data_IF_065285111343
#
_entry.id   IF_065285111343
#
_cell.length_a   1.000
_cell.length_b   1.000
_cell.length_c   1.000
_cell.angle_alpha   90.00
_cell.angle_beta   90.00
_cell.angle_gamma   90.00
#
_symmetry.space_group_name_H-M   'P 1'
#
loop_
_entity.id
_entity.type
_entity.pdbx_description
1 polymer ?
#
# COMPACT_ATOMS: atom_id res chain seq x y z
N UNK A 1 17.61 17.39 -9.50
CA UNK A 1 16.88 17.89 -8.63
C UNK A 1 17.37 18.04 -7.19
N UNK A 2 16.85 18.85 -6.75
CA UNK A 2 16.69 19.52 -4.85
C UNK A 2 15.78 18.63 -4.37
N UNK A 3 15.52 17.90 -3.58
CA UNK A 3 14.59 16.94 -2.83
C UNK A 3 14.91 17.40 -1.39
N UNK A 4 13.69 17.84 -1.05
CA UNK A 4 13.75 17.88 0.98
C UNK A 4 13.06 16.99 1.66
N UNK A 5 13.45 16.18 2.42
CA UNK A 5 13.05 14.86 2.69
C UNK A 5 13.15 15.67 4.12
N UNK A 6 11.72 15.58 5.11
CA UNK A 6 11.36 15.36 6.15
C UNK A 6 11.28 14.15 6.75
N UNK A 7 12.32 14.28 8.25
CA UNK A 7 12.08 12.77 8.80
C UNK A 7 13.28 12.17 8.26
N UNK A 8 14.54 11.86 8.98
CA UNK A 8 15.33 10.71 8.78
C UNK A 8 15.11 9.38 9.47
N UNK A 9 14.18 9.41 9.87
CA UNK A 9 13.89 7.85 10.37
C UNK A 9 14.65 6.66 9.40
N UNK A 10 14.17 5.81 9.34
CA UNK A 10 14.64 4.58 8.56
C UNK A 10 14.05 4.74 7.04
N UNK A 11 12.66 5.34 7.05
CA UNK A 11 12.15 5.26 5.70
C UNK A 11 13.29 7.06 4.89
N UNK A 12 13.08 7.65 5.78
CA UNK A 12 13.40 8.82 5.19
C UNK A 12 15.42 8.76 4.40
N UNK A 13 15.91 8.09 5.61
CA UNK A 13 17.35 8.10 5.40
C UNK A 13 17.02 7.04 4.33
N UNK A 14 17.05 5.71 4.05
CA UNK A 14 17.05 4.88 2.91
C UNK A 14 16.45 5.84 1.38
N UNK A 15 15.14 6.72 1.51
CA UNK A 15 14.98 7.46 0.17
C UNK A 15 16.17 8.11 -0.38
N UNK A 16 16.91 9.41 0.87
CA UNK A 16 17.95 10.11 0.59
C UNK A 16 18.96 9.01 0.58
N UNK A 17 19.28 8.09 0.72
CA UNK A 17 20.37 7.14 0.43
C UNK A 17 20.41 6.82 -1.34
N UNK A 18 19.19 6.05 -2.12
CA UNK A 18 19.15 5.80 -2.82
C UNK A 18 19.14 7.52 -3.90
N UNK A 19 18.35 8.28 -3.98
CA UNK A 19 18.46 9.23 -4.08
C UNK A 19 19.75 9.58 -4.36
N UNK A 20 20.90 9.97 -3.69
CA UNK A 20 22.41 10.43 -3.19
C UNK A 20 23.07 9.56 -4.50
N UNK A 21 22.32 8.15 -4.58
CA UNK A 21 23.00 7.18 -5.49
C UNK A 21 22.86 7.49 -7.12
N UNK A 22 21.77 8.28 -6.89
CA UNK A 22 20.97 9.16 -8.40
C UNK A 22 21.64 10.31 -8.50
N UNK A 23 22.57 10.74 -7.41
CA UNK A 23 23.23 12.21 -7.85
C UNK A 23 22.11 13.07 -7.66
N UNK A 24 21.25 13.36 -7.48
CA UNK A 24 20.25 14.23 -6.56
C UNK A 24 20.85 15.07 -5.44
N UNK A 25 20.00 16.21 -5.00
CA UNK A 25 20.75 17.32 -4.48
C UNK A 25 19.74 16.91 -3.36
N UNK A 26 20.18 16.22 -1.92
CA UNK A 26 19.79 15.86 -0.83
C UNK A 26 19.06 16.94 0.50
N UNK A 27 18.19 17.78 1.31
CA UNK A 27 18.03 18.25 2.16
C UNK A 27 17.16 17.27 2.85
N UNK A 28 17.79 17.05 4.05
CA UNK A 28 17.00 15.81 5.67
C UNK A 28 17.07 17.57 6.16
N UNK A 29 15.95 16.89 7.07
CA UNK A 29 15.28 17.90 8.26
C UNK A 29 14.58 16.80 8.89
N UNK A 30 15.47 17.21 10.59
CA UNK A 30 14.61 16.26 11.55
C UNK A 30 15.28 17.04 12.95
N UNK A 31 14.15 17.00 13.35
CA UNK A 31 14.12 17.28 15.03
C UNK A 31 15.60 17.09 15.78
N UNK A 32 15.88 15.58 15.36
CA UNK A 32 16.70 15.04 16.47
C UNK A 32 18.27 14.96 15.74
N UNK A 33 19.33 15.56 16.57
CA UNK A 33 20.65 15.84 15.94
C UNK A 33 21.30 14.55 15.73
N UNK A 34 20.53 13.89 16.41
CA UNK A 34 21.63 12.49 17.03
C UNK A 34 21.22 11.38 15.51
N UNK A 35 20.12 11.64 15.30
CA UNK A 35 20.01 10.65 13.50
C UNK A 35 20.97 11.18 12.64
N UNK A 36 21.84 12.62 12.52
CA UNK A 36 22.95 12.92 11.50
C UNK A 36 23.83 11.67 11.46
N UNK A 37 24.46 11.60 12.85
CA UNK A 37 25.44 10.41 13.12
C UNK A 37 25.27 9.19 12.55
N UNK A 38 23.88 8.53 13.20
CA UNK A 38 23.73 7.55 12.69
C UNK A 38 23.10 7.03 11.65
N UNK A 39 22.75 7.76 10.51
CA UNK A 39 22.08 7.60 9.20
C UNK A 39 22.94 7.01 8.33
N UNK A 40 24.57 7.18 8.49
CA UNK A 40 25.79 7.17 7.76
C UNK A 40 25.68 8.32 6.10
N UNK A 41 24.89 8.81 6.17
CA UNK A 41 24.88 9.82 4.99
C UNK A 41 25.63 11.01 4.41
N UNK A 42 26.69 10.12 3.63
CA UNK A 42 27.48 11.10 3.04
C UNK A 42 26.82 11.59 1.97
N UNK A 43 27.27 13.28 1.98
CA UNK A 43 26.90 14.03 0.87
C UNK A 43 25.43 14.35 0.98
N UNK A 44 24.62 14.13 1.84
CA UNK A 44 23.60 14.92 2.45
C UNK A 44 23.76 16.14 3.01
N UNK A 45 22.59 17.13 2.87
CA UNK A 45 22.65 18.48 4.00
C UNK A 45 21.21 18.00 4.64
N UNK A 46 21.62 18.53 6.20
CA UNK A 46 21.36 18.85 6.77
C UNK A 46 20.62 20.07 7.38
N UNK A 47 19.50 19.73 8.25
CA UNK A 47 18.80 21.00 9.01
C UNK A 47 18.79 20.01 10.15
N UNK A 48 18.51 21.03 11.17
CA UNK A 48 18.17 20.51 12.63
C UNK A 48 17.38 21.30 13.04
N UNK A 49 15.87 20.77 13.08
CA UNK A 49 14.55 22.24 13.46
C UNK A 49 13.65 21.24 13.70
N UNK A 50 12.30 21.76 13.92
CA UNK A 50 10.47 21.16 13.81
C UNK A 50 10.31 21.85 12.53
N UNK A 51 10.16 20.63 11.73
CA UNK A 51 9.88 21.42 10.45
C UNK A 51 7.83 21.21 10.42
N UNK A 52 7.30 21.74 11.57
CA UNK A 52 5.76 22.39 11.55
C UNK A 52 6.28 23.47 11.77
N UNK A 53 7.18 24.53 12.04
CA UNK A 53 7.51 25.72 11.82
C UNK A 53 8.18 26.37 10.93
N UNK A 54 7.71 27.48 10.31
CA UNK A 54 8.24 28.00 9.19
C UNK A 54 9.39 28.88 8.70
N UNK A 55 9.67 28.76 10.04
CA UNK A 55 11.24 29.48 10.51
C UNK A 55 12.62 28.20 10.25
N UNK A 56 11.94 26.83 10.59
CA UNK A 56 13.12 26.23 10.06
C UNK A 56 12.68 25.71 8.60
N UNK A 57 11.53 25.88 7.94
CA UNK A 57 11.38 25.65 6.75
C UNK A 57 11.49 26.88 5.59
N UNK A 58 11.77 28.32 6.10
CA UNK A 58 12.71 29.02 5.43
C UNK A 58 14.46 28.64 5.72
N UNK A 59 14.72 28.41 6.56
CA UNK A 59 16.19 27.87 6.97
C UNK A 59 16.45 26.70 5.73
N UNK A 60 15.50 25.55 5.21
CA UNK A 60 15.83 25.14 4.74
C UNK A 60 15.80 25.37 3.08
N UNK A 61 15.27 26.98 2.46
CA UNK A 61 14.73 27.13 1.43
C UNK A 61 14.04 25.97 0.63
N UNK A 62 12.49 25.82 1.02
CA UNK A 62 11.91 25.05 0.75
C UNK A 62 11.26 25.43 -0.95
N UNK A 63 11.56 26.91 -0.95
CA UNK A 63 10.91 27.52 -2.43
C UNK A 63 11.97 27.55 -3.41
N UNK A 64 13.55 26.53 -3.47
CA UNK A 64 14.11 26.21 -3.83
C UNK A 64 14.10 24.47 -4.42
N UNK A 65 13.20 23.76 -3.43
CA UNK A 65 13.18 22.76 -4.05
C UNK A 65 12.05 22.04 -4.62
N UNK A 66 12.61 20.90 -6.04
CA UNK A 66 12.03 20.06 -7.13
C UNK A 66 10.50 19.44 -6.23
N UNK A 67 11.07 18.57 -5.46
CA UNK A 67 10.49 17.64 -4.38
C UNK A 67 10.29 17.94 -3.04
N UNK A 68 9.03 17.92 -1.92
CA UNK A 68 9.32 17.53 -0.50
C UNK A 68 8.83 16.19 -0.15
N UNK A 69 9.39 15.55 0.66
CA UNK A 69 8.66 14.31 0.93
C UNK A 69 8.73 14.64 2.49
N UNK A 70 7.15 14.12 2.99
CA UNK A 70 7.59 13.92 4.24
C UNK A 70 7.07 12.66 4.98
N UNK A 71 8.34 11.95 5.59
CA UNK A 71 8.51 10.67 5.97
C UNK A 71 8.67 10.66 7.71
N UNK A 72 7.98 11.44 8.05
CA UNK A 72 7.59 11.37 9.22
C UNK A 72 7.02 10.35 9.78
N UNK A 73 7.30 9.18 11.15
CA UNK A 73 6.34 8.67 11.85
C UNK A 73 4.72 9.62 12.40
N UNK A 74 4.74 10.67 12.46
CA UNK A 74 3.60 11.03 12.34
C UNK A 74 2.69 12.00 11.30
N UNK A 75 1.73 11.16 11.41
CA UNK A 75 0.84 11.88 10.15
C UNK A 75 0.49 13.37 10.13
N UNK A 76 0.46 13.61 11.06
CA UNK A 76 0.17 15.49 11.61
C UNK A 76 1.06 16.17 10.77
N UNK A 77 2.21 15.69 11.17
CA UNK A 77 3.21 16.56 10.76
C UNK A 77 3.55 16.60 9.26
N UNK A 78 3.93 15.16 8.33
CA UNK A 78 3.56 14.94 7.44
C UNK A 78 2.27 15.65 6.71
N UNK A 79 1.02 16.00 7.12
CA UNK A 79 0.57 16.80 6.29
C UNK A 79 0.51 18.29 6.71
N UNK A 80 0.72 18.47 7.79
CA UNK A 80 1.78 20.14 7.93
C UNK A 80 2.52 20.88 7.30
N UNK A 81 3.57 19.30 7.10
CA UNK A 81 4.61 20.25 6.04
C UNK A 81 3.98 19.83 4.43
N UNK A 82 3.38 19.12 4.23
CA UNK A 82 2.97 19.14 2.38
C UNK A 82 2.23 20.69 2.85
N UNK A 83 1.52 20.77 3.12
CA UNK A 83 0.78 22.15 3.41
C UNK A 83 1.30 23.19 2.94
N UNK A 84 2.43 23.13 4.25
CA UNK A 84 3.05 24.64 4.01
C UNK A 84 3.94 24.66 3.19
N UNK A 85 4.63 23.51 2.73
CA UNK A 85 5.37 23.09 1.26
C UNK A 85 4.46 24.04 0.40
N UNK A 86 2.90 23.69 -0.20
CA UNK A 86 2.63 23.71 -1.19
C UNK A 86 1.85 24.75 -1.32
N UNK A 87 1.58 25.74 0.12
CA UNK A 87 0.83 26.74 -0.13
C UNK A 87 1.67 27.98 0.38
N UNK A 88 3.14 28.46 1.08
CA UNK A 88 3.87 29.11 1.76
C UNK A 88 4.77 29.07 0.83
N UNK A 89 5.30 27.92 0.10
CA UNK A 89 6.74 27.96 -0.38
C UNK A 89 6.81 27.92 -2.06
N UNK A 90 5.20 27.19 -2.55
CA UNK A 90 4.98 26.95 -3.76
C UNK A 90 5.15 25.48 -4.58
N UNK A 91 6.17 24.63 -3.64
CA UNK A 91 6.88 23.45 -4.13
C UNK A 91 5.71 22.88 -5.20
N UNK A 92 6.56 22.82 -6.25
CA UNK A 92 5.74 21.68 -6.97
C UNK A 92 5.27 20.46 -7.26
N UNK A 93 5.96 19.60 -6.58
CA UNK A 93 5.40 18.24 -6.30
C UNK A 93 5.54 18.16 -4.53
N UNK A 94 5.15 17.61 -4.25
CA UNK A 94 4.83 16.83 -2.50
C UNK A 94 4.41 15.23 -2.21
N UNK A 95 5.16 14.39 -1.52
CA UNK A 95 5.23 13.17 -1.14
C UNK A 95 4.59 12.88 0.58
N UNK A 96 3.96 12.37 0.65
CA UNK A 96 3.35 12.16 1.93
C UNK A 96 3.14 10.99 2.46
N UNK A 97 4.10 10.58 3.35
CA UNK A 97 4.02 9.15 4.50
C UNK A 97 2.71 9.31 5.27
N UNK A 98 1.74 8.10 4.82
CA UNK A 98 0.89 8.02 5.58
C UNK A 98 0.92 6.12 6.72
N UNK A 99 1.09 6.93 7.78
CA UNK A 99 2.04 5.91 9.08
C UNK A 99 0.24 5.22 9.47
N UNK A 100 -0.59 5.78 9.95
CA UNK A 100 -2.31 5.04 9.87
C UNK A 100 -3.04 4.94 9.02
N UNK A 101 -3.29 3.98 8.58
CA UNK A 101 -4.25 3.95 7.60
C UNK A 101 -5.55 4.53 7.74
N UNK A 102 -5.87 5.02 8.87
CA UNK A 102 -7.64 5.37 9.27
C UNK A 102 -7.04 7.53 9.03
N UNK A 103 -6.12 7.67 8.65
CA UNK A 103 -5.74 9.06 8.56
C UNK A 103 -5.31 8.97 6.85
N UNK A 104 -5.70 7.87 6.10
CA UNK A 104 -5.48 7.87 4.43
C UNK A 104 -6.04 9.16 3.75
N UNK A 105 -7.14 9.11 4.05
CA UNK A 105 -8.40 10.08 3.26
C UNK A 105 -8.26 11.53 3.43
N UNK A 106 -7.22 12.06 4.57
CA UNK A 106 -6.33 13.33 4.49
C UNK A 106 -5.28 13.61 3.62
N UNK A 107 -4.80 12.60 3.51
CA UNK A 107 -3.53 12.58 2.30
C UNK A 107 -3.81 12.94 0.68
N UNK A 108 -4.45 14.13 0.65
CA UNK A 108 -4.81 14.40 -0.56
C UNK A 108 -4.65 15.52 -1.04
N UNK A 109 -4.74 16.28 -2.22
CA UNK A 109 -4.63 17.73 -2.93
C UNK A 109 -5.28 18.97 -1.49
N UNK A 110 -5.95 18.71 -0.95
CA UNK A 110 -6.36 19.72 -0.14
C UNK A 110 -5.56 19.78 1.35
N UNK A 111 -4.87 19.06 1.26
CA UNK A 111 -3.73 19.15 2.40
C UNK A 111 -2.76 19.18 1.48
N UNK A 112 -2.35 19.65 0.13
CA UNK A 112 -1.40 19.84 -0.10
C UNK A 112 -0.19 18.44 -0.43
N UNK A 113 -0.96 17.66 -0.40
CA UNK A 113 -0.06 16.27 -0.52
C UNK A 113 -0.43 15.50 -2.54
N UNK A 114 0.55 15.91 -2.79
CA UNK A 114 -0.11 15.37 -4.69
C UNK A 114 0.28 13.79 -4.54
N UNK A 115 1.40 13.15 -3.99
CA UNK A 115 1.19 11.61 -3.90
C UNK A 115 1.40 11.24 -2.40
N UNK A 116 0.28 10.25 -2.12
CA UNK A 116 0.21 9.87 -0.54
C UNK A 116 0.51 8.18 -0.75
N UNK A 117 1.36 7.98 0.07
CA UNK A 117 2.08 6.66 0.29
C UNK A 117 2.16 6.21 1.55
N UNK A 118 0.41 5.09 1.40
CA UNK A 118 0.60 4.38 2.26
C UNK A 118 1.17 3.19 3.13
N UNK A 119 2.26 3.01 4.05
CA UNK A 119 3.14 2.15 4.11
C UNK A 119 2.64 0.95 4.78
N UNK A 120 1.54 1.21 5.49
CA UNK A 120 1.21 -0.07 6.14
C UNK A 120 -0.16 -0.78 5.38
N UNK A 121 -1.10 -0.54 4.47
CA UNK A 121 -1.11 -1.05 2.97
C UNK A 121 -0.57 -1.51 2.16
N UNK A 122 0.80 -0.84 1.82
CA UNK A 122 1.60 -1.43 0.67
C UNK A 122 2.01 -2.82 1.16
N UNK A 123 2.20 -2.75 2.27
CA UNK A 123 3.21 -3.62 3.59
C UNK A 123 1.97 -5.12 3.15
N UNK A 124 0.95 -4.85 3.62
CA UNK A 124 -0.52 -5.87 3.42
C UNK A 124 -0.32 -6.15 2.11
N UNK A 125 -0.82 -5.58 0.98
CA UNK A 125 -0.81 -5.79 -0.30
C UNK A 125 0.84 -6.62 -1.19
N UNK A 126 2.32 -6.75 -0.40
CA UNK A 126 2.85 -7.36 -0.88
C UNK A 126 2.99 -8.46 0.19
N UNK A 127 1.89 -8.76 1.01
CA UNK A 127 1.68 -10.00 2.25
C UNK A 127 0.42 -11.11 1.77
N UNK A 128 -0.74 -10.23 0.99
CA UNK A 128 -1.39 -10.89 0.32
C UNK A 128 -1.34 -11.27 -1.09
N UNK A 129 -0.31 -10.62 -1.89
CA UNK A 129 0.47 -11.01 -3.13
C UNK A 129 0.77 -12.57 -2.84
N UNK A 130 1.61 -12.87 -2.11
CA UNK A 130 2.80 -13.76 -1.25
C UNK A 130 1.82 -15.12 -1.25
N UNK A 131 0.59 -14.71 -0.63
CA UNK A 131 -0.42 -15.89 -0.04
C UNK A 131 -1.71 -15.98 -0.95
N UNK A 132 -2.49 -15.32 -1.47
CA UNK A 132 -3.41 -15.50 -1.87
C UNK A 132 -3.62 -16.09 -3.06
N UNK A 133 -4.71 -16.68 -3.37
CA UNK A 133 -4.56 -17.96 -4.73
C UNK A 133 -5.96 -17.79 -5.29
N UNK A 134 -6.00 -17.00 -6.71
CA UNK A 134 -7.53 -17.21 -6.86
C UNK A 134 -8.55 -15.90 -6.32
N UNK A 135 -7.72 -14.77 -6.23
CA UNK A 135 -8.25 -13.57 -5.68
C UNK A 135 -7.50 -12.41 -6.36
N UNK A 136 -8.67 -11.64 -6.51
CA UNK A 136 -7.63 -9.68 -7.13
C UNK A 136 -7.07 -9.56 -6.04
N UNK A 137 -5.08 -9.18 -5.92
CA UNK A 137 -5.04 -8.34 -5.32
C UNK A 137 -4.66 -7.06 -5.43
N UNK A 138 -4.97 -5.91 -5.25
CA UNK A 138 -4.27 -5.00 -4.91
C UNK A 138 -2.56 -4.70 -4.75
N UNK A 139 -2.06 -4.27 -5.44
CA UNK A 139 -0.40 -3.75 -5.04
C UNK A 139 -0.37 -2.79 -4.88
N UNK A 140 -0.54 -1.49 -5.51
CA UNK A 140 -0.31 -0.13 -5.58
C UNK A 140 -1.63 0.53 -5.97
N UNK A 141 -1.83 1.77 -5.77
CA UNK A 141 -2.79 3.19 -6.21
C UNK A 141 -2.21 4.05 -7.11
N UNK A 142 -2.10 4.42 -8.33
CA UNK A 142 -2.15 4.85 -8.90
C UNK A 142 -2.67 6.07 -9.38
N UNK A 143 -1.31 7.37 -9.73
CA UNK A 143 -2.42 9.03 -10.30
C UNK A 143 -3.55 9.04 -9.33
N UNK A 144 -3.43 9.49 -7.60
CA UNK A 144 -4.59 9.99 -6.90
C UNK A 144 -5.76 9.05 -6.66
N UNK A 145 -5.43 7.90 -7.21
CA UNK A 145 -6.83 6.90 -6.97
C UNK A 145 -7.53 6.71 -8.34
N UNK A 146 -7.00 7.44 -9.50
CA UNK A 146 -7.85 6.90 -10.74
C UNK A 146 -7.39 5.28 -11.05
N UNK A 147 -6.33 5.33 -11.03
CA UNK A 147 -6.37 3.68 -11.59
C UNK A 147 -4.93 2.76 -10.57
N UNK A 148 -5.01 1.57 -10.52
CA UNK A 148 -4.09 0.32 -9.82
C UNK A 148 -3.80 -0.51 -10.31
N UNK A 149 -2.54 -0.91 -9.81
CA UNK A 149 -2.31 -2.24 -10.17
C UNK A 149 -2.32 -3.51 -9.63
N UNK A 150 -3.76 -4.36 -10.27
CA UNK A 150 -3.53 -5.52 -9.36
C UNK A 150 -2.98 -6.81 -9.85
N UNK A 151 -2.98 -7.75 -9.27
CA UNK A 151 -2.22 -9.11 -9.36
C UNK A 151 -3.24 -10.42 -9.13
N UNK A 152 -3.58 -10.96 -10.15
CA UNK A 152 -4.01 -12.55 -9.76
C UNK A 152 -3.41 -13.63 -10.34
N UNK A 153 -3.19 -14.55 -9.47
CA UNK A 153 -2.38 -15.69 -9.45
C UNK A 153 -3.77 -16.61 -9.86
N UNK A 154 -3.54 -17.74 -10.98
CA UNK A 154 -4.36 -18.20 -11.68
C UNK A 154 -4.31 -19.57 -11.05
N UNK A 155 -5.24 -20.50 -10.41
CA UNK A 155 -5.64 -21.03 -9.40
C UNK A 155 -5.42 -22.36 -10.84
N UNK A 156 -5.06 -23.66 -10.13
CA UNK A 156 -4.92 -24.96 -11.52
C UNK A 156 -6.25 -25.35 -11.97
N UNK A 157 -7.50 -25.18 -10.97
CA UNK A 157 -8.80 -25.70 -11.49
C UNK A 157 -9.51 -24.32 -11.86
N UNK A 158 -9.27 -22.82 -12.34
CA UNK A 158 -9.85 -21.96 -12.86
C UNK A 158 -10.18 -22.01 -14.49
N UNK A 159 -11.29 -21.51 -15.07
CA UNK A 159 -11.88 -21.82 -15.96
C UNK A 159 -11.48 -21.24 -16.97
N UNK A 160 -10.49 -20.04 -16.89
CA UNK A 160 -9.56 -19.08 -18.07
C UNK A 160 -8.25 -20.01 -18.47
N UNK A 161 -8.04 -21.64 -17.44
CA UNK A 161 -6.92 -22.32 -18.25
C UNK A 161 -7.12 -22.06 -19.53
N UNK A 162 -5.92 -22.44 -20.23
CA UNK A 162 -6.24 -23.24 -21.87
C UNK A 162 -6.74 -22.06 -23.00
N UNK A 163 -7.73 -21.20 -22.30
CA UNK A 163 -7.87 -19.83 -23.17
C UNK A 163 -6.96 -18.79 -23.47
N UNK A 164 -7.26 -17.97 -24.72
CA UNK A 164 -5.79 -17.41 -25.20
C UNK A 164 -6.06 -16.11 -23.96
N UNK A 165 -5.16 -15.60 -24.54
CA UNK A 165 -5.56 -14.15 -24.24
C UNK A 165 -6.36 -13.06 -24.89
N UNK A 166 -6.28 -13.67 -25.85
CA UNK A 166 -7.60 -12.97 -27.15
C UNK A 166 -8.63 -13.46 -27.14
N UNK A 167 -9.11 -14.88 -26.39
CA UNK A 167 -10.59 -15.07 -26.62
C UNK A 167 -10.86 -14.54 -24.78
N UNK A 168 -10.31 -13.82 -24.43
CA UNK A 168 -11.23 -13.21 -23.19
C UNK A 168 -11.43 -12.08 -23.08
N UNK A 169 -13.06 -11.60 -22.74
CA UNK A 169 -13.48 -10.65 -22.60
C UNK A 169 -12.80 -9.19 -21.53
N UNK A 170 -12.05 -8.91 -21.56
CA UNK A 170 -11.20 -8.32 -20.15
C UNK A 170 -12.09 -6.69 -19.94
N UNK A 171 -12.24 -6.54 -18.98
CA UNK A 171 -13.18 -5.55 -19.03
C UNK A 171 -12.77 -4.34 -19.60
N UNK A 172 -13.80 -3.12 -19.86
CA UNK A 172 -12.47 -2.15 -20.95
C UNK A 172 -11.65 -1.48 -19.98
N UNK A 173 -12.18 -1.00 -18.98
CA UNK A 173 -10.97 -0.36 -18.16
C UNK A 173 -10.06 -1.01 -17.40
N UNK A 174 -9.57 -2.49 -17.60
CA UNK A 174 -8.45 -3.14 -17.50
C UNK A 174 -7.61 -3.60 -18.18
N UNK A 175 -6.75 -3.84 -18.42
CA UNK A 175 -5.15 -3.43 -18.90
C UNK A 175 -4.35 -4.80 -18.56
N UNK A 176 -4.11 -6.01 -19.50
CA UNK A 176 -3.40 -7.31 -18.49
C UNK A 176 -1.94 -6.35 -19.23
N UNK A 177 -0.85 -6.58 -18.15
CA UNK A 177 0.32 -5.84 -18.64
C UNK A 177 1.33 -6.66 -18.65
N UNK A 178 1.12 -7.35 -18.08
CA UNK A 178 2.53 -8.81 -17.93
C UNK A 178 1.83 -10.18 -17.26
N UNK A 179 2.38 -11.00 -18.09
CA UNK A 179 2.25 -12.41 -17.34
C UNK A 179 3.54 -12.81 -17.04
N UNK A 180 3.29 -13.36 -15.31
CA UNK A 180 4.73 -13.89 -14.67
C UNK A 180 4.48 -15.84 -14.91
N UNK A 181 5.43 -16.31 -15.30
CA UNK A 181 5.44 -17.68 -14.87
C UNK A 181 6.87 -18.05 -15.54
N UNK A 182 7.07 -19.13 -14.26
CA UNK A 182 8.31 -19.78 -14.18
C UNK A 182 8.96 -18.74 -13.55
N UNK A 183 8.67 -17.29 -12.62
CA UNK A 183 9.54 -16.53 -12.38
C UNK A 183 9.97 -15.48 -13.85
N UNK A 184 9.52 -16.06 -14.91
CA UNK A 184 9.97 -15.08 -15.86
C UNK A 184 8.72 -13.92 -16.65
N UNK A 185 8.85 -12.94 -16.93
CA UNK A 185 8.25 -11.98 -17.45
C UNK A 185 7.64 -12.23 -18.44
N UNK A 186 6.96 -12.69 -19.09
CA UNK A 186 6.04 -12.28 -20.73
C UNK A 186 5.32 -11.33 -20.77
N UNK A 187 5.57 -10.44 -22.11
CA UNK A 187 4.73 -9.61 -22.53
C UNK A 187 3.42 -10.37 -23.52
N UNK A 188 2.01 -9.54 -22.63
CA UNK A 188 0.87 -10.55 -23.09
C UNK A 188 0.95 -10.26 -24.88
N UNK A 189 0.34 -11.35 -25.41
CA UNK A 189 0.20 -11.39 -26.83
C UNK A 189 -1.30 -11.76 -27.11
N UNK A 190 -2.31 -11.87 -28.23
CA UNK A 190 -3.54 -12.09 -28.21
C UNK A 190 -3.56 -13.80 -28.29
N UNK A 191 -2.27 -14.31 -28.74
CA UNK A 191 -2.07 -15.83 -28.69
C UNK A 191 -1.76 -16.39 -27.52
N UNK A 192 -1.24 -16.00 -26.54
CA UNK A 192 -0.47 -16.46 -25.66
C UNK A 192 -1.87 -16.96 -25.04
N UNK A 193 -1.39 -18.34 -24.44
CA UNK A 193 -2.43 -19.37 -23.21
C UNK A 193 -2.15 -19.36 -21.98
N UNK A 194 -3.26 -18.73 -21.17
CA UNK A 194 -3.08 -18.82 -19.86
C UNK A 194 -2.98 -20.31 -19.08
N UNK A 195 -1.98 -20.37 -18.04
CA UNK A 195 -2.05 -21.40 -17.34
C UNK A 195 -1.75 -21.79 -16.43
N UNK A 196 -3.00 -22.65 -15.23
CA UNK A 196 -2.59 -22.62 -14.27
C UNK A 196 -1.33 -21.97 -13.26
N UNK A 197 -1.21 -21.24 -12.64
CA UNK A 197 -0.37 -20.87 -11.72
C UNK A 197 0.58 -19.38 -12.44
N UNK A 198 -0.16 -18.99 -13.24
CA UNK A 198 0.30 -17.96 -14.19
C UNK A 198 -0.04 -16.89 -13.11
N UNK A 199 0.64 -15.46 -12.72
CA UNK A 199 0.41 -14.81 -12.11
C UNK A 199 0.09 -13.15 -12.91
N UNK A 200 -0.85 -13.23 -13.14
CA UNK A 200 -1.50 -12.08 -14.16
C UNK A 200 -1.30 -10.52 -13.72
N UNK A 201 -1.02 -9.75 -14.25
CA UNK A 201 -1.08 -8.30 -13.67
C UNK A 201 -1.53 -7.29 -14.95
N UNK A 202 -2.59 -6.64 -13.93
CA UNK A 202 -3.14 -5.80 -14.63
C UNK A 202 -3.33 -3.94 -14.07
N UNK A 203 -3.76 -3.15 -15.02
CA UNK A 203 -3.68 -1.78 -14.43
C UNK A 203 -4.78 -1.90 -15.08
N UNK A 204 -5.72 -1.31 -13.84
CA UNK A 204 -7.21 -0.91 -13.93
C UNK A 204 -7.77 0.41 -13.60
N UNK A 205 -9.25 0.24 -13.85
CA UNK A 205 -9.77 1.44 -12.75
C UNK A 205 -10.29 0.88 -11.63
N UNK A 206 -10.34 1.77 -10.39
CA UNK A 206 -11.13 1.44 -8.97
C UNK A 206 -12.11 0.02 -9.43
N UNK A 207 -13.37 1.16 -10.05
CA UNK A 207 -14.36 0.74 -10.70
C UNK A 207 -14.43 -0.62 -10.84
N UNK A 208 -13.03 -0.81 -12.78
CA UNK A 208 -13.52 -2.30 -12.64
C UNK A 208 -12.44 -3.36 -12.08
N UNK A 209 -12.12 -3.47 -11.06
CA UNK A 209 -11.45 -4.48 -10.35
C UNK A 209 -13.28 -5.30 -9.71
N UNK A 210 -14.25 -4.95 -9.72
CA UNK A 210 -15.46 -5.72 -9.27
C UNK A 210 -15.22 -6.65 -10.35
N UNK A 211 -15.60 -5.91 -11.41
CA UNK A 211 -15.62 -6.79 -12.91
C UNK A 211 -14.82 -7.81 -12.87
N UNK A 212 -13.76 -6.93 -12.73
CA UNK A 212 -12.14 -7.84 -13.25
C UNK A 212 -11.96 -9.29 -12.35
N UNK A 213 -12.45 -9.18 -11.36
CA UNK A 213 -12.85 -10.03 -10.06
C UNK A 213 -13.60 -11.33 -10.35
N UNK A 214 -15.01 -10.77 -10.73
CA UNK A 214 -16.09 -11.76 -10.77
C UNK A 214 -15.84 -12.14 -12.39
N UNK A 215 -14.88 -11.87 -13.30
CA UNK A 215 -14.27 -12.37 -14.48
C UNK A 215 -13.44 -13.80 -13.91
N UNK A 216 -12.29 -13.30 -13.44
CA UNK A 216 -11.41 -14.05 -13.03
C UNK A 216 -11.75 -15.72 -11.96
N UNK A 217 -12.63 -14.92 -10.88
CA UNK A 217 -12.99 -15.66 -9.52
C UNK A 217 -14.99 -15.76 -9.68
N UNK A 218 -15.49 -15.96 -10.69
CA UNK A 218 -16.83 -16.09 -10.74
C UNK A 218 -17.13 -17.12 -9.25
N UNK A 219 -17.71 -16.33 -8.13
CA UNK A 219 -18.28 -17.63 -7.38
C UNK A 219 -19.12 -18.25 -7.80
N UNK A 220 -18.47 -19.73 -7.28
CA UNK A 220 -19.20 -20.96 -7.32
C UNK A 220 -20.36 -20.81 -6.63
N UNK A 221 -21.69 -20.96 -7.86
CA UNK A 221 -22.71 -21.07 -7.11
C UNK A 221 -23.25 -22.31 -6.92
N UNK A 222 -23.66 -22.36 -5.32
CA UNK A 222 -24.09 -23.54 -4.57
C UNK A 222 -22.90 -24.35 -4.00
N UNK A 223 -22.53 -23.94 -2.78
CA UNK A 223 -23.42 -25.46 -1.70
C UNK A 223 -24.54 -24.93 -1.03
N UNK A 224 -25.79 -25.28 -1.12
CA UNK A 224 -26.92 -24.72 0.09
C UNK A 224 -26.69 -25.21 1.54
N UNK A 225 -26.45 -24.23 2.27
CA UNK A 225 -26.73 -24.50 3.50
C UNK A 225 -27.93 -25.01 3.75
N UNK A 226 -28.07 -26.55 3.85
CA UNK A 226 -29.06 -27.61 4.49
C UNK A 226 -28.37 -28.81 4.84
N UNK A 227 -28.19 -29.25 5.74
CA UNK A 227 -28.83 -30.42 6.28
C UNK A 227 -28.77 -30.47 8.20
N UNK A 228 -29.66 -30.57 8.45
CA UNK A 228 -29.87 -30.81 9.94
C UNK A 228 -29.47 -32.19 10.89
N UNK A 229 -28.47 -32.59 11.14
CA UNK A 229 -28.72 -34.14 11.27
C UNK A 229 -28.09 -33.91 13.08
N UNK A 230 -28.68 -34.04 13.64
CA UNK A 230 -28.48 -34.64 14.74
C UNK A 230 -29.30 -35.84 14.70
N UNK A 231 -29.09 -36.69 15.68
CA UNK A 231 -28.85 -37.20 17.23
C UNK A 231 -27.63 -38.77 17.17
N UNK A 232 -27.26 -38.11 18.32
CA UNK A 232 -26.47 -39.84 19.34
C UNK A 232 -24.97 -39.45 19.14
N UNK A 233 -24.40 -38.94 20.21
CA UNK A 233 -24.84 -39.41 21.59
C UNK A 233 -23.50 -40.01 22.33
N UNK A 234 -23.23 -39.50 23.70
CA UNK A 234 -22.54 -39.49 24.60
C UNK A 234 -22.52 -39.16 25.70
N UNK A 235 -23.23 -40.06 27.05
CA UNK A 235 -23.40 -39.83 28.21
C UNK A 235 -23.15 -38.54 29.44
N UNK A 236 -23.64 -38.48 30.25
CA UNK A 236 -23.59 -37.16 31.51
C UNK A 236 -22.69 -37.64 32.51
N UNK A 237 -21.98 -36.25 32.67
CA UNK A 237 -21.23 -35.81 34.16
C UNK A 237 -21.96 -34.63 34.92
N UNK A 238 -22.62 -35.75 35.93
CA UNK A 238 -23.03 -34.69 37.06
C UNK A 238 -22.07 -35.10 38.11
N UNK A 239 -21.49 -33.82 38.92
CA UNK A 239 -21.27 -33.78 40.37
C UNK A 239 -21.12 -32.19 40.25
N UNK A 240 -21.95 -32.10 41.16
CA UNK A 240 -22.08 -30.87 42.24
C UNK A 240 -22.42 -29.16 41.86
N UNK A 241 -23.39 -28.89 42.10
CA UNK A 241 -23.75 -27.45 42.77
C UNK A 241 -22.84 -27.36 44.36
N UNK A 242 -22.72 -26.20 44.30
CA UNK A 242 -22.02 -25.53 45.65
C UNK A 242 -23.16 -24.36 45.92
N UNK A 243 -24.49 -25.15 46.48
CA UNK A 243 -25.25 -24.24 47.64
C UNK A 243 -24.31 -23.30 48.33
N UNK A 244 -24.53 -22.15 48.59
CA UNK A 244 -24.08 -21.28 49.07
C UNK A 244 -25.26 -20.55 49.96
N UNK A 245 -25.78 -21.36 50.85
CA UNK A 245 -27.01 -20.52 51.59
C UNK A 245 -26.34 -19.77 52.78
N UNK A 246 -26.61 -18.52 53.44
CA UNK A 246 -25.95 -17.55 54.18
C UNK A 246 -25.69 -18.09 55.47
N UNK A 247 -25.19 -18.12 56.33
CA UNK A 247 -25.49 -17.44 57.98
C UNK A 247 -25.24 -16.67 58.02
N UNK A 248 -25.71 -15.65 59.23
CA UNK A 248 -25.93 -14.36 59.86
C UNK A 248 -25.17 -14.62 61.40
N UNK A 249 -24.07 -13.25 61.25
CA UNK A 249 -23.53 -12.94 62.52
C UNK A 249 -22.34 -11.71 62.24
#
# INVERSE_FOLDING_TARGET
MKVVIVGAGSVGSSIARELLAHKHEILLIDLKPEVIGRSGLRGAHWLVGDACELSTLQGAKMEDADVVVSATGDDKVNLVVSLLAKTEFGVGRTVGRVNNPKNDWMFNDSWGVDVAVNTPQLMTALVEEAVEIGDLVRLLTLQTGVASLVEFTVPHDSHVIGLTVGDIHWPEDATLVAILRDHAPITPSRDDVIDGGDELFFVTTIAAEDDLRALLSPESEDEPEDSPSGPDGVHPAETQALEDDGFDG
#
